data_IF_498962551072
#
_entry.id   IF_498962551072
#
_cell.length_a   1.000
_cell.length_b   1.000
_cell.length_c   1.000
_cell.angle_alpha   90.00
_cell.angle_beta   90.00
_cell.angle_gamma   90.00
#
_symmetry.space_group_name_H-M   'P 1'
#
loop_
_entity.id
_entity.type
_entity.pdbx_description
1 polymer ?
#
# COMPACT_ATOMS: atom_id res chain seq x y z
N UNK A 1 -7.43 -16.79 -10.08
CA UNK A 1 -8.25 -15.60 -9.92
C UNK A 1 -7.02 -14.05 -9.57
N UNK A 2 -7.27 -13.06 -9.71
CA UNK A 2 -6.42 -12.01 -9.56
C UNK A 2 -7.32 -10.85 -8.73
N UNK A 3 -6.45 -10.18 -8.38
CA UNK A 3 -6.93 -8.70 -7.68
C UNK A 3 -6.20 -7.51 -8.16
N UNK A 4 -6.35 -6.25 -7.38
CA UNK A 4 -6.35 -5.28 -7.64
C UNK A 4 -5.11 -4.99 -6.49
N UNK A 5 -3.68 -4.08 -6.91
CA UNK A 5 -2.57 -4.59 -5.91
C UNK A 5 -2.66 -3.13 -5.05
N UNK A 6 -3.49 -2.54 -6.05
CA UNK A 6 -3.88 -1.03 -4.43
C UNK A 6 -4.31 -2.06 -3.40
N UNK A 7 -5.84 -2.41 -3.43
CA UNK A 7 -6.32 -3.04 -2.19
C UNK A 7 -5.34 -3.82 -1.51
N UNK A 8 -4.25 -4.56 -2.01
CA UNK A 8 -3.43 -5.43 -1.30
C UNK A 8 -2.54 -4.55 -0.39
N UNK A 9 -1.59 -3.61 -1.33
CA UNK A 9 -0.79 -2.41 -0.60
C UNK A 9 -2.02 -2.12 0.74
N UNK A 10 -2.73 -0.87 0.61
CA UNK A 10 -3.81 -1.10 1.69
C UNK A 10 -4.34 -1.78 2.98
N UNK A 11 -4.19 -2.91 2.42
CA UNK A 11 -4.09 -3.98 3.47
C UNK A 11 -3.25 -4.34 4.05
N UNK A 12 -1.73 -4.35 3.46
CA UNK A 12 -0.61 -4.60 4.12
C UNK A 12 0.14 -3.80 4.66
N UNK A 13 -0.37 -2.52 4.80
CA UNK A 13 -0.40 -1.12 5.42
C UNK A 13 -1.06 -0.86 6.31
N UNK A 14 -2.49 -1.48 6.51
CA UNK A 14 -3.03 -1.95 7.62
C UNK A 14 -2.10 -3.22 8.68
N UNK A 15 -1.95 -3.90 8.20
CA UNK A 15 -1.40 -4.59 8.92
C UNK A 15 0.10 -4.29 9.60
N UNK A 16 0.63 -3.97 9.03
CA UNK A 16 2.60 -3.15 9.34
C UNK A 16 1.83 -1.79 10.57
N UNK A 17 0.69 -1.05 10.23
CA UNK A 17 0.18 -0.26 11.57
C UNK A 17 -0.03 -0.49 12.38
N UNK A 18 -0.79 -1.80 12.59
CA UNK A 18 -1.22 -2.42 13.72
C UNK A 18 -0.08 -3.19 14.31
N UNK A 19 0.74 -4.10 13.68
CA UNK A 19 2.15 -4.33 14.26
C UNK A 19 3.24 -3.57 15.25
N UNK A 20 2.33 -2.08 14.25
CA UNK A 20 3.65 -1.24 15.58
C UNK A 20 2.60 -0.98 16.57
N UNK A 21 1.78 -1.12 16.76
CA UNK A 21 0.76 -1.05 18.53
C UNK A 21 0.93 -1.75 19.12
N UNK A 22 0.76 -2.96 18.67
CA UNK A 22 0.58 -4.17 19.07
C UNK A 22 1.45 -5.44 18.68
N UNK A 23 2.73 -5.95 19.31
CA UNK A 23 2.93 -7.27 19.02
C UNK A 23 2.09 -8.57 18.60
N UNK A 24 1.85 -8.84 17.27
CA UNK A 24 0.95 -9.58 16.49
C UNK A 24 1.02 -10.93 17.13
N UNK A 25 -0.09 -11.58 17.97
CA UNK A 25 0.05 -12.38 18.88
C UNK A 25 -0.06 -14.06 18.56
N UNK A 26 0.31 -14.08 17.40
CA UNK A 26 0.29 -15.46 16.71
C UNK A 26 1.15 -15.55 15.74
N UNK A 27 1.62 -16.92 15.39
CA UNK A 27 2.94 -17.19 15.00
C UNK A 27 2.96 -16.69 12.96
N UNK A 28 1.28 -16.90 12.95
CA UNK A 28 0.45 -16.54 11.24
C UNK A 28 0.60 -15.30 10.97
N UNK A 29 0.17 -14.52 12.32
CA UNK A 29 0.43 -12.93 12.10
C UNK A 29 1.49 -11.97 12.08
N UNK A 30 2.68 -12.82 12.84
CA UNK A 30 3.83 -12.22 12.85
C UNK A 30 4.53 -12.70 11.00
N UNK A 31 4.66 -13.35 11.03
CA UNK A 31 4.49 -14.42 9.35
C UNK A 31 4.30 -13.57 8.27
N UNK A 32 2.69 -13.04 8.71
CA UNK A 32 1.84 -12.29 7.57
C UNK A 32 2.54 -11.08 7.90
N UNK A 33 2.73 -10.42 8.61
CA UNK A 33 3.14 -8.82 8.52
C UNK A 33 5.07 -8.91 7.90
N UNK A 34 5.64 -9.96 8.40
CA UNK A 34 7.11 -9.89 7.58
C UNK A 34 6.45 -10.16 5.84
N UNK A 35 5.33 -11.04 5.09
CA UNK A 35 5.13 -11.06 4.20
C UNK A 35 4.21 -9.47 3.69
N UNK A 36 4.03 -8.43 4.23
CA UNK A 36 3.46 -7.58 3.98
C UNK A 36 4.83 -6.24 4.15
N UNK A 37 5.62 -6.15 4.75
CA UNK A 37 7.01 -5.73 4.65
C UNK A 37 7.57 -6.03 3.02
N UNK A 38 7.91 -7.25 2.96
CA UNK A 38 8.39 -7.75 1.49
C UNK A 38 7.46 -7.31 0.58
N UNK A 39 6.49 -7.87 0.50
CA UNK A 39 5.52 -7.17 -0.63
C UNK A 39 6.19 -5.67 -0.76
N UNK A 40 5.43 -4.70 0.53
CA UNK A 40 6.23 -3.41 0.44
C UNK A 40 7.35 -2.94 -0.70
N UNK A 41 8.76 -3.96 -0.30
CA UNK A 41 10.20 -3.72 -0.53
C UNK A 41 9.78 -4.07 -2.16
N UNK A 42 9.23 -5.21 -2.68
CA UNK A 42 9.04 -5.38 -3.94
C UNK A 42 8.38 -4.31 -4.80
N UNK A 43 7.38 -3.54 -3.96
CA UNK A 43 6.65 -2.47 -5.08
C UNK A 43 7.87 -1.34 -4.84
N UNK A 44 8.17 -1.29 -4.12
CA UNK A 44 9.13 -0.20 -4.09
C UNK A 44 10.48 -0.41 -5.09
N UNK A 45 10.94 -1.27 -5.38
CA UNK A 45 11.67 -2.22 -6.14
C UNK A 45 11.47 -2.17 -7.99
N UNK A 46 9.89 -2.36 -8.29
CA UNK A 46 9.07 -2.10 -9.26
C UNK A 46 8.59 -0.56 -9.70
N UNK A 47 8.71 -0.04 -8.76
CA UNK A 47 8.25 0.87 -9.00
C UNK A 47 8.37 2.22 -7.91
N UNK A 48 10.07 2.40 -8.27
CA UNK A 48 10.83 3.74 -7.41
C UNK A 48 10.33 4.96 -7.71
N UNK A 49 10.32 5.60 -6.64
CA UNK A 49 9.96 7.22 -6.75
C UNK A 49 11.24 7.74 -6.72
N UNK A 50 11.68 8.85 -7.74
CA UNK A 50 13.07 9.12 -8.02
C UNK A 50 12.79 10.78 -7.72
N UNK A 51 11.83 11.17 -6.96
CA UNK A 51 12.01 12.60 -6.40
C UNK A 51 12.94 12.61 -5.48
N UNK A 52 13.75 14.32 -5.71
CA UNK A 52 14.20 14.38 -4.66
C UNK A 52 13.41 14.88 -3.02
N UNK A 53 14.70 14.25 -1.96
CA UNK A 53 13.89 14.58 -0.71
C UNK A 53 14.85 16.11 -0.45
N UNK A 54 14.10 16.82 0.45
CA UNK A 54 14.99 18.42 0.67
C UNK A 54 15.53 17.81 1.83
N UNK A 55 16.72 18.39 2.00
CA UNK A 55 17.50 17.94 3.01
C UNK A 55 17.45 19.33 4.26
N UNK A 56 17.09 18.52 5.51
CA UNK A 56 16.25 20.09 6.58
C UNK A 56 17.14 19.67 7.34
N UNK A 57 17.61 20.87 8.39
CA UNK A 57 18.39 21.17 9.65
C UNK A 57 17.59 20.32 10.93
N UNK A 58 18.10 19.64 11.75
CA UNK A 58 17.20 19.07 13.39
C UNK A 58 18.38 19.26 14.26
N UNK A 59 17.50 19.15 15.48
CA UNK A 59 18.46 19.15 16.57
C UNK A 59 19.50 17.75 16.77
N UNK A 60 19.35 16.61 15.64
CA UNK A 60 20.29 15.46 15.67
C UNK A 60 21.29 15.71 14.48
N UNK A 61 21.14 17.19 13.88
CA UNK A 61 22.22 17.47 12.45
C UNK A 61 21.02 17.24 11.11
N UNK A 62 22.08 17.89 10.04
CA UNK A 62 21.21 17.47 8.49
C UNK A 62 21.00 16.71 8.16
N UNK A 63 19.32 16.14 7.89
CA UNK A 63 18.72 14.73 7.27
C UNK A 63 17.41 15.19 6.27
N UNK A 64 18.17 14.26 5.16
CA UNK A 64 16.34 14.50 4.70
C UNK A 64 15.64 13.09 5.49
N UNK A 65 14.59 13.54 5.74
CA UNK A 65 13.08 12.64 6.15
C UNK A 65 12.13 12.47 5.64
N UNK A 66 12.31 13.04 4.07
CA UNK A 66 10.99 12.58 3.28
C UNK A 66 9.70 13.44 3.56
N UNK A 67 9.61 13.84 4.72
CA UNK A 67 8.36 14.63 4.80
C UNK A 67 8.18 15.92 4.06
N UNK A 68 6.93 16.78 4.18
CA UNK A 68 6.90 17.98 4.23
C UNK A 68 7.16 18.25 2.51
N UNK A 69 6.90 17.12 1.33
CA UNK A 69 7.25 17.16 -0.05
C UNK A 69 5.81 16.90 -0.41
N UNK A 70 5.11 18.06 -1.44
CA UNK A 70 3.45 18.53 -1.94
C UNK A 70 3.74 16.91 -3.01
N UNK A 71 2.92 15.86 -3.37
CA UNK A 71 2.33 15.27 -3.34
C UNK A 71 0.96 15.60 -4.55
N UNK A 72 1.40 15.37 -5.99
CA UNK A 72 0.27 14.78 -6.76
C UNK A 72 0.03 14.02 -6.46
N UNK A 73 -1.63 13.05 -6.32
CA UNK A 73 -2.11 11.97 -6.39
C UNK A 73 -2.80 11.93 -7.62
N UNK A 74 -2.95 10.56 -8.20
CA UNK A 74 -3.66 10.37 -9.01
C UNK A 74 -5.15 9.90 -8.12
N UNK A 75 -5.97 10.66 -9.28
CA UNK A 75 -7.91 10.09 -8.25
C UNK A 75 -7.90 8.27 -8.28
N UNK A 76 -7.65 8.59 -6.86
CA UNK A 76 -7.65 6.60 -6.20
C UNK A 76 -9.50 6.75 -5.64
N UNK A 77 -10.08 7.71 -6.09
CA UNK A 77 -11.10 7.39 -5.82
C UNK A 77 -11.93 5.64 -7.20
N UNK A 78 -11.11 6.20 -8.27
CA UNK A 78 -11.80 5.07 -9.52
C UNK A 78 -11.39 3.99 -9.21
N UNK A 79 -10.26 3.17 -8.87
CA UNK A 79 -10.09 2.12 -8.73
C UNK A 79 -10.95 1.13 -7.61
N UNK A 80 -11.59 2.17 -6.89
CA UNK A 80 -13.43 1.28 -5.92
C UNK A 80 -14.45 1.85 -6.80
N UNK A 81 -14.28 2.81 -7.68
CA UNK A 81 -15.47 2.83 -8.41
C UNK A 81 -15.99 1.52 -9.64
N UNK A 82 -14.83 1.51 -10.04
CA UNK A 82 -14.92 0.17 -11.39
C UNK A 82 -14.29 -1.23 -11.01
N UNK A 83 -13.73 -1.32 -9.63
CA UNK A 83 -13.84 -2.50 -8.82
C UNK A 83 -15.31 -2.66 -8.52
N UNK A 84 -16.01 -1.70 -7.91
CA UNK A 84 -17.41 -2.25 -7.30
C UNK A 84 -18.21 -2.57 -9.09
N UNK A 85 -18.00 -1.97 -9.87
CA UNK A 85 -18.99 -1.96 -11.09
C UNK A 85 -18.54 -3.61 -11.11
N UNK A 86 -17.83 -3.80 -11.70
CA UNK A 86 -16.90 -4.99 -12.08
C UNK A 86 -17.74 -5.82 -11.17
N UNK A 87 -17.66 -5.90 -10.26
CA UNK A 87 -18.03 -7.34 -9.02
C UNK A 87 -19.50 -6.92 -9.14
N UNK A 88 -20.35 -6.28 -9.25
CA UNK A 88 -21.98 -6.23 -9.13
C UNK A 88 -22.03 -6.84 -10.52
N UNK A 89 -21.80 -6.45 -11.98
CA UNK A 89 -22.08 -6.84 -13.47
C UNK A 89 -21.18 -8.61 -13.47
N UNK A 90 -20.35 -9.01 -12.52
CA UNK A 90 -19.97 -10.34 -12.43
C UNK A 90 -20.98 -11.11 -12.82
N UNK A 91 -21.89 -11.74 -12.20
CA UNK A 91 -22.95 -12.30 -12.18
C UNK A 91 -23.27 -12.92 -13.59
N UNK A 92 -23.75 -11.66 -14.69
CA UNK A 92 -24.28 -11.41 -15.90
C UNK A 92 -23.33 -11.96 -17.11
N UNK A 93 -21.45 -11.28 -16.87
CA UNK A 93 -20.54 -12.13 -17.51
C UNK A 93 -20.42 -13.60 -17.01
N UNK A 94 -20.73 -14.08 -16.46
CA UNK A 94 -20.67 -16.33 -16.19
C UNK A 94 -21.84 -16.30 -16.78
N UNK A 95 -23.00 -15.94 -16.66
CA UNK A 95 -24.58 -16.72 -17.04
C UNK A 95 -25.09 -15.95 -18.09
N UNK A 96 -24.69 -15.18 -18.66
CA UNK A 96 -25.34 -14.65 -19.52
C UNK A 96 -25.26 -14.81 -21.33
N UNK A 97 -24.62 -15.81 -21.26
CA UNK A 97 -23.96 -16.72 -22.75
C UNK A 97 -25.28 -17.56 -22.85
#
# INVERSE_FOLDING_TARGET
MFGISMFHQLHCLDKMRRAILKEPPTAWEKSHTQHCLNYVRQMILCASNLRLEDVKESPRGIKADGLGLEHECRDWSLPYVMATENHRDWPEWLYGQ
#
